data_IF_737314050433
#
_entry.id   IF_737314050433
#
_cell.length_a   1.000
_cell.length_b   1.000
_cell.length_c   1.000
_cell.angle_alpha   90.00
_cell.angle_beta   90.00
_cell.angle_gamma   90.00
#
_symmetry.space_group_name_H-M   'P 1'
#
loop_
_entity.id
_entity.type
_entity.pdbx_description
1 polymer ?
#
# COMPACT_ATOMS: atom_id res chain seq x y z
N UNK A 1 1.28 -9.41 -22.94
CA UNK A 1 1.62 -7.97 -22.73
C UNK A 1 -0.05 -6.79 -23.10
N UNK A 2 -0.53 -7.03 -24.30
CA UNK A 2 -1.79 -6.59 -24.43
C UNK A 2 -2.78 -6.42 -23.34
N UNK A 3 -3.11 -7.39 -22.71
CA UNK A 3 -4.35 -7.52 -21.54
C UNK A 3 -3.61 -6.52 -20.28
N UNK A 4 -2.17 -6.91 -19.66
CA UNK A 4 -1.84 -6.05 -19.08
C UNK A 4 -2.33 -4.38 -19.56
N UNK A 5 -1.78 -4.21 -20.88
CA UNK A 5 -2.05 -2.56 -21.02
C UNK A 5 -3.31 -1.94 -20.96
N UNK A 6 -4.26 -3.06 -21.31
CA UNK A 6 -5.61 -2.77 -21.24
C UNK A 6 -6.07 -2.66 -19.86
N UNK A 7 -5.40 -3.59 -18.93
CA UNK A 7 -6.38 -3.63 -18.03
C UNK A 7 -5.35 -2.67 -16.81
N UNK A 8 -4.44 -1.78 -17.38
CA UNK A 8 -4.05 -0.22 -16.34
C UNK A 8 -4.88 0.37 -17.09
N UNK A 9 -5.30 0.74 -18.48
CA UNK A 9 -5.89 1.56 -18.82
C UNK A 9 -7.22 1.89 -17.91
N UNK A 10 -8.05 0.89 -17.84
CA UNK A 10 -9.25 0.65 -16.74
C UNK A 10 -9.31 0.88 -15.84
N UNK A 11 -7.89 0.39 -15.02
CA UNK A 11 -7.92 0.40 -13.81
C UNK A 11 -7.39 1.84 -13.39
N UNK A 12 -6.37 2.50 -14.20
CA UNK A 12 -6.28 4.15 -14.26
C UNK A 12 -7.47 4.92 -13.61
N UNK A 13 -8.35 4.76 -14.64
CA UNK A 13 -9.54 5.54 -14.09
C UNK A 13 -10.23 5.25 -12.68
N UNK A 14 -9.65 4.04 -12.00
CA UNK A 14 -10.47 3.99 -10.59
C UNK A 14 -9.95 4.35 -9.56
N UNK A 15 -10.53 4.38 -8.50
CA UNK A 15 -9.22 4.35 -6.68
C UNK A 15 -9.65 3.11 -6.13
N UNK A 16 -9.99 1.69 -6.94
CA UNK A 16 -10.27 0.79 -6.40
C UNK A 16 -8.87 0.14 -5.85
N UNK A 17 -8.98 -0.15 -4.64
CA UNK A 17 -7.34 -1.70 -4.23
C UNK A 17 -7.36 -1.89 -5.50
N UNK A 18 -5.70 -2.33 -5.97
CA UNK A 18 -5.08 -3.07 -6.74
C UNK A 18 -4.03 -3.81 -6.75
N UNK A 19 -4.70 -5.47 -6.49
CA UNK A 19 -3.32 -6.20 -5.97
C UNK A 19 -2.72 -6.65 -7.31
N UNK A 20 -1.77 -6.60 -7.59
CA UNK A 20 -0.26 -6.95 -8.47
C UNK A 20 0.54 -8.45 -8.14
N UNK A 21 0.16 -9.35 -8.85
CA UNK A 21 1.01 -10.50 -8.58
C UNK A 21 1.79 -11.12 -9.94
N UNK A 22 2.53 -11.11 -9.01
CA UNK A 22 3.81 -11.73 -10.13
C UNK A 22 5.25 -11.99 -9.61
N UNK A 23 6.39 -12.60 -9.90
CA UNK A 23 7.55 -12.97 -9.28
C UNK A 23 8.09 -11.62 -8.91
N UNK A 24 9.19 -11.19 -8.04
CA UNK A 24 10.27 -10.52 -8.12
C UNK A 24 10.75 -9.98 -9.33
N UNK A 25 11.06 -8.71 -9.62
CA UNK A 25 11.63 -8.35 -10.77
C UNK A 25 10.85 -8.50 -12.31
N UNK A 26 9.39 -8.84 -12.02
CA UNK A 26 8.50 -8.20 -12.98
C UNK A 26 8.06 -6.97 -13.29
N UNK A 27 8.82 -6.30 -13.15
CA UNK A 27 8.40 -4.87 -12.98
C UNK A 27 6.88 -4.55 -12.33
N UNK A 28 6.64 -4.91 -11.51
CA UNK A 28 5.39 -4.55 -10.23
C UNK A 28 4.93 -3.02 -10.30
N UNK A 29 6.38 -2.38 -9.59
CA UNK A 29 6.71 -0.91 -9.04
C UNK A 29 6.10 0.34 -10.82
N UNK A 30 6.70 -0.87 -12.10
CA UNK A 30 6.76 0.33 -12.97
C UNK A 30 5.05 0.10 -13.32
N UNK A 31 4.44 -0.83 -13.14
CA UNK A 31 2.82 -1.30 -13.18
C UNK A 31 2.07 -0.10 -12.50
N UNK A 32 2.27 -0.44 -10.86
CA UNK A 32 1.82 0.63 -10.13
C UNK A 32 2.22 1.71 -10.66
N UNK A 33 3.20 2.83 -10.66
CA UNK A 33 3.78 4.09 -10.89
C UNK A 33 2.95 4.59 -12.44
N UNK A 34 2.68 3.45 -13.50
CA UNK A 34 1.92 3.29 -14.56
C UNK A 34 0.31 3.88 -14.42
N UNK A 35 -0.25 3.48 -13.09
CA UNK A 35 -1.46 3.22 -12.75
C UNK A 35 -1.66 4.38 -12.41
N UNK A 36 -1.04 5.19 -11.26
CA UNK A 36 -0.77 6.43 -10.78
C UNK A 36 -1.06 7.68 -12.38
N UNK A 37 0.45 7.16 -12.37
CA UNK A 37 0.37 8.37 -13.45
C UNK A 37 -0.58 8.71 -14.84
N UNK A 38 -1.54 7.66 -14.95
CA UNK A 38 -2.61 7.22 -16.18
C UNK A 38 -3.91 7.95 -15.46
N UNK A 39 -3.72 7.64 -13.69
CA UNK A 39 -5.50 7.92 -12.90
C UNK A 39 -5.58 9.81 -12.91
N UNK A 40 -6.82 9.93 -12.25
CA UNK A 40 -7.44 11.41 -11.96
C UNK A 40 -6.08 12.20 -10.82
N UNK A 41 -5.39 11.42 -10.30
CA UNK A 41 -4.54 11.50 -8.81
C UNK A 41 -2.78 11.77 -9.67
N UNK A 42 -2.41 11.92 -10.46
CA UNK A 42 -1.40 12.00 -11.37
C UNK A 42 -0.78 12.61 -10.93
N UNK A 43 -1.17 14.11 -10.28
CA UNK A 43 -0.28 15.56 -9.79
C UNK A 43 -0.03 15.20 -8.65
N UNK A 44 -0.62 13.82 -7.67
CA UNK A 44 -0.97 13.74 -6.56
C UNK A 44 0.32 12.83 -6.27
N UNK A 45 1.06 12.57 -4.79
CA UNK A 45 2.01 12.31 -3.86
C UNK A 45 1.53 10.69 -4.35
N UNK A 46 3.01 10.17 -4.91
CA UNK A 46 2.85 8.28 -5.18
C UNK A 46 4.41 8.02 -4.54
N UNK A 47 3.87 7.32 -3.24
CA UNK A 47 4.90 6.64 -2.36
C UNK A 47 5.03 5.30 -2.69
N UNK A 48 6.18 4.69 -2.74
CA UNK A 48 6.27 3.12 -2.51
C UNK A 48 7.07 2.63 -2.06
N UNK A 49 6.73 1.49 -0.98
CA UNK A 49 7.53 1.34 -0.22
C UNK A 49 7.52 -0.34 -0.19
N UNK A 50 8.80 -0.86 0.01
CA UNK A 50 8.84 -2.67 -0.17
C UNK A 50 8.54 -3.44 1.65
N UNK A 51 8.14 -4.27 1.63
CA UNK A 51 7.78 -4.56 3.20
C UNK A 51 8.83 -5.42 3.29
N UNK A 52 9.32 -5.87 2.36
CA UNK A 52 11.00 -6.64 2.87
C UNK A 52 11.94 -6.10 3.57
N UNK A 53 12.30 -4.86 2.92
CA UNK A 53 13.11 -3.95 3.40
C UNK A 53 12.71 -3.33 4.93
N UNK A 54 11.30 -3.24 5.29
CA UNK A 54 10.84 -2.34 6.65
C UNK A 54 11.48 -3.43 7.79
N UNK A 55 12.23 -3.92 8.84
CA UNK A 55 11.91 -4.24 10.15
C UNK A 55 10.55 -3.89 10.65
N UNK A 56 10.07 -5.83 10.88
CA UNK A 56 8.57 -6.01 11.33
C UNK A 56 8.27 -5.18 12.31
N UNK A 57 9.12 -5.27 13.28
CA UNK A 57 9.34 -3.84 14.57
C UNK A 57 8.51 -2.42 14.00
N UNK A 58 8.77 -2.06 13.19
CA UNK A 58 9.03 -0.91 12.86
C UNK A 58 8.05 -0.28 11.19
N UNK A 59 6.97 -1.51 10.79
CA UNK A 59 6.07 -1.70 9.80
C UNK A 59 5.21 -0.46 10.26
N UNK A 60 4.55 -0.83 11.49
CA UNK A 60 3.29 -0.25 12.02
C UNK A 60 3.46 1.26 11.78
N UNK A 61 4.80 1.86 12.69
CA UNK A 61 5.02 3.05 12.88
C UNK A 61 5.17 3.66 10.99
N UNK A 62 5.89 3.06 10.61
CA UNK A 62 6.08 3.69 9.33
C UNK A 62 5.01 4.42 8.74
N UNK A 63 3.99 3.22 8.33
CA UNK A 63 2.86 2.95 7.66
C UNK A 63 1.76 4.09 8.26
N UNK A 64 1.71 3.92 9.52
CA UNK A 64 0.80 5.04 10.33
C UNK A 64 1.10 6.23 11.23
N UNK A 65 2.34 6.23 11.24
CA UNK A 65 2.83 7.44 12.31
C UNK A 65 3.41 6.61 13.69
N UNK A 66 3.48 7.26 14.47
CA UNK A 66 3.29 7.55 15.87
C UNK A 66 3.85 8.93 16.45
N UNK A 67 3.06 8.91 17.66
CA UNK A 67 2.89 9.71 18.86
C UNK A 67 3.96 10.20 19.63
N UNK A 68 4.53 10.72 19.68
CA UNK A 68 5.99 11.50 21.40
C UNK A 68 5.75 10.44 21.79
N UNK A 69 6.63 10.06 22.27
CA UNK A 69 7.13 8.87 23.69
C UNK A 69 5.79 7.39 23.31
N UNK A 70 5.13 7.02 22.41
CA UNK A 70 4.58 5.70 21.74
C UNK A 70 5.18 4.48 22.19
N UNK A 71 6.86 4.45 22.20
CA UNK A 71 7.71 3.35 22.05
C UNK A 71 8.83 4.45 22.72
N UNK A 72 9.52 3.36 23.03
CA UNK A 72 11.17 3.42 23.44
C UNK A 72 11.88 3.78 22.37
N UNK A 73 12.41 5.40 22.04
CA UNK A 73 13.14 5.32 21.00
C UNK A 73 12.39 6.63 19.91
N UNK A 74 10.68 6.44 20.83
CA UNK A 74 9.59 7.64 19.54
C UNK A 74 9.68 9.13 20.93
N UNK A 75 10.93 9.45 20.39
CA UNK A 75 10.96 10.82 20.89
C UNK A 75 10.56 12.33 20.19
N UNK A 76 9.89 11.88 19.28
CA UNK A 76 9.55 12.79 18.47
C UNK A 76 8.10 12.46 17.71
N UNK A 77 6.92 12.81 17.73
CA UNK A 77 6.01 12.44 16.86
C UNK A 77 6.46 12.43 15.28
N UNK A 78 5.71 11.59 14.66
CA UNK A 78 6.15 11.60 13.09
C UNK A 78 4.88 10.90 12.45
N UNK A 79 4.81 11.37 11.37
CA UNK A 79 3.71 10.80 10.11
C UNK A 79 4.67 10.42 9.54
N UNK A 80 3.14 9.19 9.19
CA UNK A 80 3.65 7.81 8.25
C UNK A 80 3.27 8.27 6.94
N UNK A 81 3.40 7.16 6.67
CA UNK A 81 3.21 7.29 5.03
C UNK A 81 1.80 7.39 4.33
N UNK A 82 0.89 6.79 5.53
CA UNK A 82 -0.67 6.69 4.37
C UNK A 82 -0.92 8.01 4.55
N UNK A 83 -0.11 9.02 5.86
CA UNK A 83 -0.58 10.60 5.59
C UNK A 83 0.11 11.26 4.57
N UNK A 84 1.85 11.10 4.28
CA UNK A 84 2.38 11.46 3.44
C UNK A 84 1.79 11.12 1.89
N UNK A 85 0.70 10.48 1.89
CA UNK A 85 0.08 9.75 0.43
C UNK A 85 -1.41 10.13 0.66
N UNK A 86 -1.36 10.83 0.87
CA UNK A 86 -3.25 11.87 1.10
C UNK A 86 -3.36 12.31 0.48
N UNK A 87 -4.41 11.98 -0.53
CA UNK A 87 -4.90 12.33 -1.78
C UNK A 87 -4.57 11.97 -3.24
N UNK A 88 -3.68 11.12 -2.58
CA UNK A 88 -2.55 9.99 -3.76
C UNK A 88 -3.15 9.06 -3.79
N UNK A 89 -1.78 8.05 -3.69
CA UNK A 89 -1.49 6.54 -3.80
C UNK A 89 -0.33 6.14 -3.14
N UNK A 90 -0.50 4.93 -2.64
CA UNK A 90 0.46 4.60 -1.87
C UNK A 90 0.64 2.96 -2.26
N UNK A 91 2.02 2.40 -2.88
CA UNK A 91 2.06 1.10 -3.78
C UNK A 91 2.89 0.72 -2.37
N UNK A 92 2.54 -0.88 -1.82
CA UNK A 92 2.89 -1.70 -1.08
C UNK A 92 3.32 -2.73 -1.86
N UNK A 93 4.57 -3.04 -1.78
CA UNK A 93 5.46 -3.99 -2.46
C UNK A 93 5.79 -4.72 -1.93
N UNK A 94 5.19 -6.70 -1.57
CA UNK A 94 5.95 -7.55 -1.11
C UNK A 94 4.86 -7.23 0.13
N UNK A 95 3.48 -7.78 -0.07
CA UNK A 95 2.34 -7.31 0.96
C UNK A 95 2.54 -8.65 1.88
N UNK A 96 2.81 -9.75 1.35
CA UNK A 96 2.50 -10.73 2.16
C UNK A 96 4.16 -11.35 3.16
N UNK A 97 4.80 -9.92 3.33
CA UNK A 97 5.64 -10.13 4.16
C UNK A 97 5.19 -9.18 5.37
N UNK A 98 4.35 -8.35 5.08
CA UNK A 98 3.53 -7.52 6.27
C UNK A 98 3.18 -8.48 7.43
N UNK A 99 3.41 -8.16 8.50
CA UNK A 99 2.98 -8.95 9.89
C UNK A 99 1.16 -8.82 10.02
N UNK A 100 0.80 -9.40 10.22
CA UNK A 100 -0.44 -10.27 10.14
C UNK A 100 -1.39 -8.68 11.02
N UNK A 101 -1.06 -8.07 12.20
CA UNK A 101 -1.19 -7.41 12.86
C UNK A 101 -1.49 -6.12 11.85
N UNK A 102 -0.40 -5.87 11.02
CA UNK A 102 -0.34 -4.24 10.28
C UNK A 102 -1.37 -4.86 9.14
N UNK A 103 -1.63 -6.06 8.60
CA UNK A 103 -2.83 -6.38 7.73
C UNK A 103 -3.73 -5.98 8.21
N UNK A 104 -4.14 -6.24 9.27
CA UNK A 104 -5.22 -5.80 9.74
C UNK A 104 -5.83 -4.50 9.83
N UNK A 105 -4.68 -3.50 10.54
CA UNK A 105 -4.87 -2.30 10.28
C UNK A 105 -5.14 -1.77 9.33
N UNK A 106 -4.37 -2.30 7.84
CA UNK A 106 -4.65 -1.84 6.63
C UNK A 106 -5.78 -2.34 5.94
N UNK A 107 -6.78 -3.51 6.29
CA UNK A 107 -7.97 -3.16 6.55
C UNK A 107 -8.90 -2.41 6.89
N UNK A 108 -8.75 -2.13 8.01
CA UNK A 108 -9.12 -1.21 8.81
C UNK A 108 -9.03 0.12 8.20
N UNK A 109 -8.02 0.30 7.60
CA UNK A 109 -8.29 2.01 6.87
C UNK A 109 -8.66 1.83 5.12
N UNK A 110 -9.15 1.31 4.77
CA UNK A 110 -9.45 0.90 3.36
C UNK A 110 -10.91 0.91 3.50
N UNK A 111 -11.37 0.00 4.45
CA UNK A 111 -13.13 0.10 5.00
C UNK A 111 -13.50 1.46 5.29
N UNK A 112 -12.33 1.79 6.60
CA UNK A 112 -13.24 3.29 6.90
C UNK A 112 -12.48 4.17 6.90
N UNK A 113 -11.21 4.40 5.91
CA UNK A 113 -10.97 5.60 5.25
C UNK A 113 -10.23 6.64 6.63
N UNK A 114 -9.36 5.94 7.33
CA UNK A 114 -9.16 6.71 8.82
C UNK A 114 -8.28 5.57 9.73
N UNK A 115 -7.31 5.95 10.40
CA UNK A 115 -6.36 4.96 11.37
C UNK A 115 -6.09 6.01 12.49
N UNK A 116 -5.78 5.11 13.51
CA UNK A 116 -5.12 5.71 14.32
C UNK A 116 -3.27 5.58 14.48
N UNK A 117 -2.58 6.70 14.89
CA UNK A 117 -1.28 6.77 14.90
C UNK A 117 -0.68 5.57 16.03
N UNK A 118 0.30 5.27 16.13
CA UNK A 118 0.86 4.24 17.14
C UNK A 118 0.55 5.29 18.51
N UNK A 119 0.04 4.54 19.51
CA UNK A 119 0.19 5.69 20.56
C UNK A 119 -0.94 6.64 20.79
N UNK A 120 -1.39 6.94 19.44
CA UNK A 120 -2.66 8.09 19.53
C UNK A 120 -4.01 7.49 19.83
N UNK A 121 -4.79 8.48 20.26
CA UNK A 121 -6.14 7.94 20.55
C UNK A 121 -7.25 9.16 19.54
N UNK A 122 -6.81 9.74 18.76
CA UNK A 122 -7.43 10.50 18.04
C UNK A 122 -7.47 10.24 16.15
N UNK A 123 -8.77 9.64 15.47
CA UNK A 123 -8.30 9.39 14.56
C UNK A 123 -8.11 10.14 13.02
N UNK A 124 -7.37 9.30 12.31
CA UNK A 124 -6.60 10.49 11.04
C UNK A 124 -7.41 10.04 10.25
N UNK A 125 -7.97 11.17 9.28
CA UNK A 125 -8.47 10.53 8.09
C UNK A 125 -7.92 10.83 6.75
N UNK A 126 -7.94 9.72 5.78
CA UNK A 126 -6.99 9.87 4.69
C UNK A 126 -7.98 9.23 3.50
N UNK A 127 -7.89 9.69 2.29
CA UNK A 127 -8.22 9.34 1.12
C UNK A 127 -6.92 8.79 0.11
N UNK A 128 -6.44 7.68 0.09
CA UNK A 128 -5.31 6.73 -0.39
C UNK A 128 -6.03 6.16 -1.03
N UNK A 129 -5.15 6.38 -2.50
CA UNK A 129 -5.47 4.95 -3.25
C UNK A 129 -4.30 3.50 -2.78
N UNK A 130 -4.48 2.31 -2.67
CA UNK A 130 -3.23 1.62 -2.43
C UNK A 130 -3.47 0.64 -3.54
N UNK A 131 -1.60 0.45 -4.18
CA UNK A 131 -1.76 -0.91 -5.21
C UNK A 131 -0.84 -1.80 -4.02
N UNK A 132 -1.20 -2.63 -3.87
CA UNK A 132 -0.24 -3.87 -3.32
C UNK A 132 0.35 -4.75 -4.55
N UNK A 133 1.24 -5.54 -4.36
CA UNK A 133 2.42 -6.44 -4.91
C UNK A 133 2.43 -7.22 -3.94
N UNK A 134 3.00 -8.67 -4.68
CA UNK A 134 2.99 -9.79 -3.74
C UNK A 134 3.55 -11.39 -4.72
N UNK A 135 5.07 -11.73 -4.77
CA UNK A 135 4.89 -12.87 -5.45
C UNK A 135 4.66 -14.13 -5.01
N UNK A 136 3.67 -14.04 -3.52
CA UNK A 136 3.12 -15.10 -3.12
C UNK A 136 1.40 -15.51 -3.31
N UNK A 137 1.31 -16.52 -3.02
CA UNK A 137 0.03 -17.19 -3.50
C UNK A 137 -0.99 -16.43 -2.51
N UNK A 138 -2.56 -15.57 -3.04
CA UNK A 138 -3.01 -14.92 -2.82
C UNK A 138 -3.88 -15.51 -1.43
N UNK A 139 -3.95 -17.12 -1.49
CA UNK A 139 -4.99 -17.99 -0.43
C UNK A 139 -3.85 -17.60 1.14
N UNK A 140 -2.85 -17.01 0.71
CA UNK A 140 -2.07 -16.57 2.32
C UNK A 140 -2.52 -15.19 2.24
N UNK A 141 -3.50 -14.33 1.92
CA UNK A 141 -3.43 -12.97 1.92
C UNK A 141 -4.67 -12.85 2.65
N UNK A 142 -5.29 -11.93 3.60
CA UNK A 142 -6.31 -11.55 4.37
C UNK A 142 -7.17 -10.84 3.44
N UNK A 143 -8.57 -11.73 3.19
CA UNK A 143 -9.28 -11.05 2.12
C UNK A 143 -10.01 -9.93 2.60
N UNK A 144 -9.57 -9.33 1.16
CA UNK A 144 -10.13 -7.83 0.92
C UNK A 144 -10.72 -7.67 -0.36
N UNK A 145 -11.92 -6.50 -0.29
CA UNK A 145 -12.09 -6.05 -1.66
C UNK A 145 -10.81 -5.38 -2.50
N UNK A 146 -10.71 -5.80 -3.62
CA UNK A 146 -9.40 -5.73 -4.37
C UNK A 146 -10.05 -6.35 -5.82
N UNK A 147 -9.22 -5.61 -7.13
CA UNK A 147 -8.98 -5.93 -8.17
C UNK A 147 -7.54 -6.41 -8.33
N UNK A 148 -7.64 -7.64 -9.01
CA UNK A 148 -6.44 -8.35 -8.81
C UNK A 148 -6.06 -8.27 -10.49
N UNK A 149 -4.42 -7.86 -10.65
CA UNK A 149 -3.63 -8.38 -11.47
C UNK A 149 -2.62 -8.99 -11.53
N UNK A 150 -2.39 -9.59 -12.73
CA UNK A 150 -1.77 -10.48 -12.53
C UNK A 150 -0.28 -10.74 -13.74
N UNK A 151 0.40 -10.69 -13.68
CA UNK A 151 2.07 -10.44 -14.36
C UNK A 151 1.96 -11.67 -14.87
N UNK A 152 3.09 -11.85 -16.28
CA UNK A 152 3.76 -13.10 -16.84
C UNK A 152 4.93 -13.21 -15.96
N UNK A 153 4.78 -14.59 -15.55
CA UNK A 153 6.71 -14.74 -14.96
C UNK A 153 7.66 -14.87 -16.50
N UNK A 154 8.98 -14.07 -15.92
CA UNK A 154 9.97 -14.34 -16.36
C UNK A 154 9.81 -15.62 -16.93
N UNK A 155 10.55 -15.82 -18.20
CA UNK A 155 10.98 -17.29 -18.65
C UNK A 155 12.45 -17.11 -18.51
#
# INVERSE_FOLDING_TARGET
>A
MQEVFRSIGKLSNTIATVLIQGESGTGKELIANSLHKNSPRHDMPFIALNMADIPKELVESELFGHEKGSFTGAVDQRIGRFEQANGGTLFLDEIGDMPLDSQTRLLRVLSNKEFYRVGGDKPVKVDVRIIAATHQNLNNLVSVSYTHLTLPTKA
#
